data_IF_712391701039
#
_entry.id   IF_712391701039
#
_cell.length_a   1.000
_cell.length_b   1.000
_cell.length_c   1.000
_cell.angle_alpha   90.00
_cell.angle_beta   90.00
_cell.angle_gamma   90.00
#
_symmetry.space_group_name_H-M   'P 1'
#
loop_
_entity.id
_entity.type
_entity.pdbx_description
1 polymer ?
#
# COMPACT_ATOMS: atom_id res chain seq x y z
N UNK A 1 -57.04 -31.12 -19.12
CA UNK A 1 -56.89 -29.73 -19.01
C UNK A 1 -54.98 -29.14 -18.78
N UNK A 2 -54.31 -28.37 -19.31
CA UNK A 2 -52.42 -28.68 -20.21
C UNK A 2 -52.28 -26.95 -19.46
N UNK A 3 -51.72 -26.50 -18.89
CA UNK A 3 -50.59 -25.25 -18.41
C UNK A 3 -49.42 -25.44 -18.81
N UNK A 4 -49.33 -24.39 -19.82
CA UNK A 4 -47.88 -24.13 -20.28
C UNK A 4 -46.83 -23.60 -19.83
N UNK A 5 -45.79 -24.24 -19.20
CA UNK A 5 -44.62 -23.98 -18.61
C UNK A 5 -43.80 -22.84 -19.00
N UNK A 6 -44.07 -21.22 -18.28
CA UNK A 6 -43.34 -20.15 -19.14
C UNK A 6 -42.13 -20.45 -18.19
N UNK A 7 -41.08 -20.88 -19.74
CA UNK A 7 -39.51 -20.73 -19.01
C UNK A 7 -39.30 -18.89 -19.17
N UNK A 8 -39.22 -18.42 -18.42
CA UNK A 8 -38.22 -16.89 -17.74
C UNK A 8 -36.89 -16.93 -18.00
N UNK A 9 -36.24 -16.87 -19.16
CA UNK A 9 -35.27 -16.58 -19.46
C UNK A 9 -34.15 -15.19 -18.70
N UNK A 10 -33.67 -15.31 -17.49
CA UNK A 10 -33.02 -14.40 -16.56
C UNK A 10 -32.03 -14.28 -17.22
N UNK A 11 -31.98 -12.81 -18.18
CA UNK A 11 -30.47 -12.69 -18.38
C UNK A 11 -29.93 -11.83 -17.32
N UNK A 12 -29.09 -12.67 -17.00
CA UNK A 12 -27.72 -12.26 -16.33
C UNK A 12 -26.75 -11.11 -16.86
N UNK A 13 -26.99 -9.80 -16.83
CA UNK A 13 -26.26 -8.98 -17.30
C UNK A 13 -25.05 -8.57 -16.26
N UNK A 14 -23.92 -9.49 -17.35
CA UNK A 14 -22.62 -8.60 -16.55
C UNK A 14 -22.71 -7.63 -16.51
N UNK A 15 -22.72 -7.48 -14.90
CA UNK A 15 -22.25 -5.49 -14.76
C UNK A 15 -20.68 -5.60 -15.27
N UNK A 16 -20.40 -4.82 -16.29
CA UNK A 16 -18.36 -4.50 -16.56
C UNK A 16 -18.20 -3.92 -15.06
N UNK A 17 -17.61 -4.84 -14.31
CA UNK A 17 -16.23 -3.87 -13.36
C UNK A 17 -16.24 -2.71 -13.82
N UNK A 18 -16.74 -1.73 -13.52
CA UNK A 18 -16.54 -0.21 -14.02
C UNK A 18 -14.97 -0.07 -13.60
N UNK A 19 -14.47 0.05 -14.23
CA UNK A 19 -12.93 0.40 -14.91
C UNK A 19 -12.44 1.65 -14.06
N UNK A 20 -11.53 0.88 -13.05
CA UNK A 20 -11.42 2.04 -12.09
C UNK A 20 -10.20 2.93 -13.01
N UNK A 21 -10.66 4.27 -12.63
CA UNK A 21 -9.85 5.84 -13.64
C UNK A 21 -10.28 5.67 -14.70
N UNK A 22 -10.32 6.26 -15.91
CA UNK A 22 -10.42 6.66 -16.98
C UNK A 22 -9.22 7.56 -17.66
N UNK A 23 -8.88 7.54 -19.04
CA UNK A 23 -8.54 8.73 -19.72
C UNK A 23 -9.61 9.82 -19.65
N UNK A 24 -8.28 10.59 -19.54
CA UNK A 24 -8.80 12.43 -19.13
C UNK A 24 -9.21 12.37 -21.22
N UNK A 25 -9.98 13.39 -21.25
CA UNK A 25 -10.43 13.93 -22.22
C UNK A 25 -9.62 14.52 -22.88
N UNK A 26 -9.46 15.56 -24.67
CA UNK A 26 -8.19 16.41 -24.64
C UNK A 26 -8.56 17.77 -23.87
N UNK A 27 -9.62 17.96 -23.50
CA UNK A 27 -10.15 19.15 -23.09
C UNK A 27 -9.44 18.90 -21.56
N UNK A 28 -9.84 18.03 -20.72
CA UNK A 28 -9.12 17.38 -19.29
C UNK A 28 -7.42 17.91 -19.58
N UNK A 29 -6.97 16.74 -20.73
CA UNK A 29 -5.70 16.81 -20.65
C UNK A 29 -4.90 18.23 -20.45
N UNK A 30 -5.37 19.19 -21.10
CA UNK A 30 -4.98 20.12 -21.92
C UNK A 30 -5.02 21.33 -20.68
N UNK A 31 -5.91 21.20 -19.80
CA UNK A 31 -6.38 22.16 -18.50
C UNK A 31 -5.36 21.25 -17.66
N UNK A 32 -5.30 19.87 -17.41
CA UNK A 32 -4.02 19.36 -16.44
C UNK A 32 -2.88 19.64 -16.58
N UNK A 33 -2.94 19.40 -18.37
CA UNK A 33 -1.09 19.54 -18.51
C UNK A 33 -0.61 21.32 -18.61
N UNK A 34 -1.91 22.54 -18.39
CA UNK A 34 -1.51 23.49 -18.41
C UNK A 34 -1.43 23.79 -16.74
N UNK A 35 -1.73 23.05 -16.24
CA UNK A 35 -1.53 23.89 -14.44
C UNK A 35 -0.55 23.37 -14.17
N UNK A 36 0.41 21.93 -14.85
CA UNK A 36 1.93 21.70 -14.55
C UNK A 36 2.89 21.57 -15.24
N UNK A 37 3.69 22.87 -15.04
CA UNK A 37 5.11 23.21 -15.49
C UNK A 37 4.84 23.30 -16.99
N UNK A 38 4.66 23.64 -17.73
CA UNK A 38 3.89 23.06 -19.05
C UNK A 38 4.32 21.97 -20.44
N UNK A 39 6.12 21.91 -20.31
CA UNK A 39 6.64 20.55 -20.62
C UNK A 39 6.36 19.50 -19.69
N UNK A 40 5.81 19.48 -18.62
CA UNK A 40 5.66 18.19 -18.17
C UNK A 40 4.10 17.17 -18.55
N UNK A 41 3.17 18.15 -19.05
CA UNK A 41 1.60 17.91 -19.12
C UNK A 41 1.53 17.22 -20.81
N UNK A 42 2.70 17.82 -21.75
CA UNK A 42 3.07 16.84 -22.62
C UNK A 42 3.43 15.71 -22.90
N UNK A 43 3.76 15.69 -22.07
CA UNK A 43 5.66 14.46 -21.72
C UNK A 43 4.19 13.19 -21.36
N UNK A 44 2.76 13.17 -20.88
CA UNK A 44 2.34 11.93 -20.24
C UNK A 44 0.89 11.68 -21.03
N UNK A 45 0.67 10.65 -20.17
CA UNK A 45 -1.05 10.27 -20.64
C UNK A 45 -1.90 11.02 -19.22
N UNK A 46 -2.69 11.42 -19.57
CA UNK A 46 -3.64 12.00 -18.17
C UNK A 46 -4.58 11.02 -18.26
N UNK A 47 -4.86 10.54 -16.52
CA UNK A 47 -5.47 9.41 -16.36
C UNK A 47 -6.82 10.32 -15.03
N UNK A 48 -7.86 10.28 -15.28
CA UNK A 48 -8.76 10.80 -14.43
C UNK A 48 -9.48 10.27 -13.24
N UNK A 49 -9.46 10.49 -12.14
CA UNK A 49 -10.46 9.50 -11.28
C UNK A 49 -12.04 9.95 -11.62
N UNK A 50 -12.66 8.50 -11.46
CA UNK A 50 -13.80 8.56 -11.96
C UNK A 50 -15.02 8.10 -10.61
N UNK A 51 -14.42 8.56 -9.70
CA UNK A 51 -14.71 8.71 -8.21
C UNK A 51 -14.68 10.49 -8.07
N UNK A 52 -13.79 10.74 -8.22
CA UNK A 52 -13.66 12.50 -7.93
C UNK A 52 -12.94 13.20 -8.72
N UNK A 53 -13.60 14.13 -10.49
CA UNK A 53 -12.52 14.53 -11.36
C UNK A 53 -11.40 15.46 -11.28
N UNK A 54 -11.71 16.10 -9.55
CA UNK A 54 -10.30 16.62 -9.22
C UNK A 54 -9.26 15.98 -9.32
N UNK A 55 -8.96 14.70 -9.31
CA UNK A 55 -7.98 13.98 -8.83
C UNK A 55 -7.62 13.42 -10.61
N UNK A 56 -6.01 13.64 -10.85
CA UNK A 56 -5.41 12.85 -11.83
C UNK A 56 -4.35 12.30 -11.40
N UNK A 57 -3.95 11.49 -12.24
CA UNK A 57 -2.94 10.81 -12.53
C UNK A 57 -2.12 11.09 -13.93
N UNK A 58 -0.75 11.54 -14.17
CA UNK A 58 -0.35 11.73 -15.31
C UNK A 58 1.03 10.62 -15.33
N UNK A 59 1.02 10.13 -16.29
CA UNK A 59 2.00 8.56 -17.00
C UNK A 59 2.61 9.35 -17.60
N UNK A 60 4.21 9.25 -17.23
CA UNK A 60 5.30 9.86 -17.99
C UNK A 60 5.42 9.07 -19.56
N UNK A 61 5.07 9.38 -20.72
CA UNK A 61 5.58 8.75 -21.77
C UNK A 61 7.35 8.47 -22.28
N UNK A 62 7.64 7.43 -22.50
CA UNK A 62 8.72 7.14 -22.70
C UNK A 62 9.02 7.88 -24.23
N UNK A 63 8.74 9.41 -24.08
CA UNK A 63 9.02 10.46 -25.64
C UNK A 63 10.05 11.00 -25.75
N UNK A 64 11.21 11.16 -26.82
CA UNK A 64 12.61 11.92 -26.68
C UNK A 64 11.91 13.18 -26.69
N UNK A 65 13.05 13.97 -25.43
CA UNK A 65 12.87 15.48 -24.87
C UNK A 65 11.93 15.17 -24.10
N UNK A 66 11.24 14.13 -23.30
CA UNK A 66 10.61 14.33 -21.92
C UNK A 66 11.54 14.04 -20.67
N UNK A 67 11.88 14.52 -20.51
CA UNK A 67 12.75 14.82 -19.47
C UNK A 67 11.65 14.43 -18.09
N UNK A 68 11.21 13.72 -17.22
CA UNK A 68 10.50 14.05 -16.24
C UNK A 68 12.09 14.02 -15.39
N UNK A 69 11.84 14.98 -13.99
CA UNK A 69 13.16 14.29 -13.07
C UNK A 69 12.72 13.26 -11.85
N UNK A 70 12.89 12.53 -13.11
CA UNK A 70 13.53 10.76 -12.43
C UNK A 70 13.19 10.33 -11.12
N UNK A 71 12.37 10.31 -10.54
CA UNK A 71 12.14 9.33 -9.58
C UNK A 71 11.06 8.68 -9.46
N UNK A 72 9.56 9.21 -10.51
CA UNK A 72 8.58 8.29 -10.34
C UNK A 72 8.06 8.43 -12.04
N UNK A 73 7.35 7.14 -12.49
CA UNK A 73 6.71 7.04 -13.96
C UNK A 73 5.23 7.93 -13.57
N UNK A 74 4.92 8.20 -12.30
CA UNK A 74 3.85 9.08 -12.28
C UNK A 74 3.81 10.23 -11.27
N UNK A 75 3.06 10.90 -11.96
CA UNK A 75 2.98 12.13 -11.19
C UNK A 75 1.30 12.43 -10.47
N UNK A 76 0.82 12.44 -9.57
CA UNK A 76 0.22 12.52 -8.70
C UNK A 76 -0.37 13.83 -9.03
N UNK A 77 -1.95 14.17 -9.08
CA UNK A 77 -1.91 15.94 -9.10
C UNK A 77 -3.80 15.94 -8.85
N UNK A 78 -3.89 17.27 -8.37
CA UNK A 78 -4.96 17.46 -7.82
C UNK A 78 -5.30 18.94 -8.09
N UNK A 79 -6.57 18.73 -8.09
CA UNK A 79 -7.43 20.13 -8.69
C UNK A 79 -7.40 20.83 -7.25
N UNK A 80 -7.59 21.92 -6.85
CA UNK A 80 -6.93 23.11 -5.67
C UNK A 80 -8.31 23.77 -5.88
N UNK A 81 -8.61 24.02 -4.60
CA UNK A 81 -9.93 24.76 -4.43
C UNK A 81 -9.61 26.72 -5.05
N UNK A 82 -8.79 27.08 -5.77
CA UNK A 82 -8.70 28.16 -6.18
C UNK A 82 -8.39 27.96 -7.93
N UNK A 83 -9.17 26.77 -8.11
CA UNK A 83 -9.04 26.18 -9.89
C UNK A 83 -7.77 25.81 -10.37
N UNK A 84 -6.71 26.11 -9.45
CA UNK A 84 -5.08 26.00 -9.60
C UNK A 84 -5.19 23.72 -9.76
N UNK A 85 -4.78 23.27 -11.10
CA UNK A 85 -4.06 22.13 -10.80
C UNK A 85 -2.49 22.01 -9.95
N UNK A 86 -2.49 21.00 -9.03
CA UNK A 86 -0.97 20.62 -8.49
C UNK A 86 -0.23 19.82 -8.29
N UNK A 87 1.11 19.33 -8.56
CA UNK A 87 1.41 18.48 -8.16
C UNK A 87 1.46 18.29 -7.07
N UNK A 88 0.93 16.73 -6.26
CA UNK A 88 1.17 15.96 -5.00
C UNK A 88 3.03 16.01 -5.05
N UNK A 89 3.81 17.04 -5.19
CA UNK A 89 5.38 16.96 -4.74
C UNK A 89 6.03 15.34 -4.41
N UNK A 90 6.49 15.09 -5.03
CA UNK A 90 6.78 13.47 -4.87
C UNK A 90 7.25 13.16 -3.49
N UNK A 91 5.96 13.35 -2.55
CA UNK A 91 5.96 12.64 -1.11
C UNK A 91 6.33 11.02 -0.92
N UNK A 92 7.42 10.49 -1.17
CA UNK A 92 8.43 9.60 -0.72
C UNK A 92 7.13 8.87 0.78
N UNK A 93 5.94 8.67 0.50
CA UNK A 93 4.66 8.08 1.66
C UNK A 93 5.30 7.27 1.86
N UNK A 94 6.21 6.72 2.81
CA UNK A 94 5.97 5.61 3.33
C UNK A 94 5.12 4.55 4.07
N UNK A 95 3.89 5.48 3.16
CA UNK A 95 2.43 5.02 3.74
C UNK A 95 1.73 3.98 2.52
N UNK A 96 2.48 4.49 0.78
CA UNK A 96 2.26 3.73 -0.44
C UNK A 96 0.93 4.34 -0.36
N UNK A 97 0.15 5.41 0.17
CA UNK A 97 -0.88 6.49 -0.77
C UNK A 97 -0.19 7.64 0.12
N UNK A 98 -0.73 8.44 -1.20
CA UNK A 98 -0.66 10.17 -0.61
C UNK A 98 -1.66 10.71 0.56
N UNK A 99 -0.95 11.19 1.13
CA UNK A 99 -1.54 12.39 2.06
C UNK A 99 -2.58 13.21 1.63
N UNK A 100 -3.60 12.83 2.29
CA UNK A 100 -4.77 13.84 1.73
C UNK A 100 -5.84 13.45 0.74
N UNK A 101 -5.41 12.14 -0.22
CA UNK A 101 -6.12 11.52 -0.92
C UNK A 101 -7.47 10.51 -0.05
N UNK A 102 -8.27 10.85 -0.81
CA UNK A 102 -10.04 10.04 -0.28
C UNK A 102 -9.38 8.73 -0.89
N UNK A 103 -9.98 7.91 0.17
CA UNK A 103 -9.37 6.42 0.34
C UNK A 103 -10.28 5.91 -1.08
N UNK A 104 -11.45 6.26 -1.95
CA UNK A 104 -11.80 6.17 -2.86
C UNK A 104 -11.23 6.73 -3.89
N UNK A 105 -10.95 7.71 -4.04
CA UNK A 105 -9.88 8.17 -5.07
C UNK A 105 -8.62 7.56 -5.31
N UNK A 106 -7.75 6.86 -3.61
CA UNK A 106 -7.09 6.36 -4.47
C UNK A 106 -7.00 4.84 -4.48
N UNK A 107 -7.99 4.48 -4.41
CA UNK A 107 -8.18 2.96 -4.61
C UNK A 107 -7.99 3.02 -6.24
N UNK A 108 -9.54 4.42 -6.52
CA UNK A 108 -9.80 4.38 -8.00
C UNK A 108 -8.97 4.70 -9.32
N UNK A 109 -7.76 5.55 -8.55
CA UNK A 109 -6.76 5.95 -9.44
C UNK A 109 -5.07 4.88 -9.41
N UNK A 110 -5.49 4.21 -8.29
CA UNK A 110 -4.04 3.10 -7.98
C UNK A 110 -2.81 3.78 -7.46
N UNK A 111 -3.57 4.87 -6.42
CA UNK A 111 -2.41 6.44 -5.72
C UNK A 111 -1.54 5.12 -4.93
N UNK A 112 -2.51 3.86 -3.97
CA UNK A 112 -2.39 3.39 -2.85
C UNK A 112 -1.34 2.08 -3.49
N UNK A 113 0.08 1.84 -3.74
CA UNK A 113 0.53 0.80 -3.91
C UNK A 113 0.84 -0.50 -2.52
N UNK A 114 0.28 -1.41 -2.26
CA UNK A 114 0.86 -2.31 -1.77
C UNK A 114 2.22 -1.93 -1.31
N UNK A 115 3.09 -1.94 -0.40
CA UNK A 115 4.16 -1.62 -0.25
C UNK A 115 4.81 -2.80 0.77
N UNK A 116 5.60 -3.97 0.29
CA UNK A 116 6.22 -4.81 0.85
C UNK A 116 7.05 -4.22 1.85
N UNK A 117 7.21 -4.55 3.10
CA UNK A 117 8.10 -4.49 4.40
C UNK A 117 8.40 -5.34 5.28
N UNK A 118 9.63 -4.94 5.25
CA UNK A 118 10.54 -5.72 6.05
C UNK A 118 9.93 -5.79 7.70
N UNK A 119 10.11 -6.83 7.93
CA UNK A 119 9.75 -7.17 9.60
C UNK A 119 11.02 -8.00 10.07
N UNK A 120 11.88 -7.16 10.82
CA UNK A 120 12.42 -7.24 11.49
C UNK A 120 12.63 -7.58 12.99
N UNK A 121 11.67 -8.98 13.07
CA UNK A 121 11.20 -9.50 15.21
C UNK A 121 12.75 -9.97 15.42
N UNK A 122 12.63 -10.10 16.74
CA UNK A 122 13.52 -10.28 17.57
C UNK A 122 13.26 -10.98 19.09
N UNK A 123 13.27 -12.16 19.66
CA UNK A 123 13.20 -12.38 20.72
C UNK A 123 13.75 -11.67 22.12
N UNK A 124 13.49 -12.39 22.80
CA UNK A 124 14.31 -11.80 24.71
C UNK A 124 15.28 -12.03 24.61
N UNK A 125 16.23 -12.45 23.92
CA UNK A 125 17.69 -12.54 23.35
C UNK A 125 18.24 -11.98 22.22
N UNK A 126 17.21 -11.25 21.66
CA UNK A 126 17.62 -10.32 20.12
C UNK A 126 18.44 -11.91 19.73
N UNK A 127 17.96 -12.92 19.29
CA UNK A 127 18.49 -13.92 18.42
C UNK A 127 17.58 -13.83 17.54
N UNK A 128 17.93 -14.52 15.95
CA UNK A 128 17.27 -14.84 15.06
C UNK A 128 15.83 -15.89 15.26
N UNK A 129 14.45 -15.78 14.74
CA UNK A 129 13.14 -16.49 15.42
C UNK A 129 13.67 -17.54 14.49
N UNK A 130 14.19 -18.42 14.45
CA UNK A 130 13.69 -19.62 13.73
C UNK A 130 13.33 -21.38 14.18
N UNK A 131 12.45 -20.29 15.40
CA UNK A 131 11.96 -21.51 15.87
C UNK A 131 10.36 -21.43 16.59
N UNK A 132 9.23 -22.55 16.66
CA UNK A 132 7.96 -22.36 17.40
C UNK A 132 8.07 -21.92 19.14
N UNK A 133 8.98 -21.99 19.21
CA UNK A 133 9.37 -21.74 20.87
C UNK A 133 9.72 -19.61 20.73
N UNK A 134 10.42 -19.67 19.53
CA UNK A 134 11.13 -18.04 19.85
C UNK A 134 9.96 -16.92 19.66
N UNK A 135 9.06 -17.02 20.48
CA UNK A 135 7.78 -15.99 19.50
C UNK A 135 8.45 -14.47 20.22
N UNK A 136 8.70 -13.39 18.60
CA UNK A 136 9.40 -11.99 19.58
C UNK A 136 8.17 -11.68 20.59
N UNK A 137 9.43 -10.38 21.21
CA UNK A 137 8.72 -9.75 21.85
C UNK A 137 9.03 -8.10 21.24
N UNK A 138 10.01 -8.18 20.45
CA UNK A 138 9.89 -6.86 19.38
C UNK A 138 9.80 -7.04 18.01
N UNK A 139 9.24 -6.08 17.55
CA UNK A 139 9.59 -6.19 15.72
C UNK A 139 9.58 -4.95 15.14
N UNK A 140 10.39 -4.52 14.46
CA UNK A 140 10.15 -3.27 13.78
C UNK A 140 9.48 -3.63 12.41
N UNK A 141 8.94 -2.82 11.66
CA UNK A 141 8.60 -2.68 10.09
C UNK A 141 9.43 -1.51 9.02
N UNK A 142 9.99 -2.25 8.37
CA UNK A 142 10.67 -1.18 7.67
C UNK A 142 10.15 -1.35 6.04
N UNK A 143 9.21 -0.29 5.44
CA UNK A 143 9.54 -0.67 4.52
C UNK A 143 10.38 0.15 2.90
N UNK A 144 10.48 0.33 2.09
CA UNK A 144 10.90 0.69 1.11
C UNK A 144 10.80 2.01 1.12
N UNK A 145 11.89 2.91 1.15
CA UNK A 145 11.55 4.65 1.36
C UNK A 145 10.89 5.05 2.58
N UNK A 146 10.66 4.26 3.31
CA UNK A 146 10.31 4.69 4.84
C UNK A 146 11.02 5.36 5.61
N UNK A 147 10.77 6.43 5.69
CA UNK A 147 11.60 6.99 6.66
C UNK A 147 11.99 6.48 8.06
N UNK A 148 12.77 6.18 8.37
CA UNK A 148 13.56 5.32 9.93
C UNK A 148 12.47 5.74 10.68
N UNK A 149 12.13 7.04 11.19
CA UNK A 149 11.05 7.59 12.34
C UNK A 149 9.94 7.23 12.31
N UNK A 150 9.28 6.48 10.79
CA UNK A 150 7.61 5.87 10.34
C UNK A 150 7.71 4.78 10.84
N UNK A 151 8.79 3.70 10.89
CA UNK A 151 8.60 2.39 11.40
C UNK A 151 7.82 2.12 12.35
N UNK A 152 7.04 1.33 11.98
CA UNK A 152 6.25 1.09 13.83
C UNK A 152 7.57 0.05 14.57
N UNK A 153 7.49 0.48 15.49
CA UNK A 153 8.22 0.13 16.60
C UNK A 153 7.69 -0.94 17.90
N UNK A 154 7.36 -2.23 17.02
CA UNK A 154 6.37 -2.99 18.21
C UNK A 154 7.39 -3.14 19.92
N UNK A 155 6.61 -3.62 20.62
CA UNK A 155 7.27 -3.98 22.02
C UNK A 155 6.43 -4.33 22.73
N UNK A 156 7.27 -5.13 24.22
CA UNK A 156 6.44 -5.76 24.78
C UNK A 156 5.38 -6.83 24.22
N UNK A 157 5.28 -7.61 23.54
CA UNK A 157 4.39 -8.51 22.49
C UNK A 157 4.42 -9.57 23.02
N UNK A 158 3.14 -9.76 23.33
CA UNK A 158 2.27 -11.18 23.89
C UNK A 158 1.57 -12.14 22.68
N UNK A 159 2.07 -12.84 22.49
CA UNK A 159 1.68 -13.83 21.69
C UNK A 159 1.03 -14.90 21.94
N UNK A 160 -0.13 -15.29 21.48
CA UNK A 160 -1.31 -16.33 21.98
C UNK A 160 -1.16 -17.32 20.15
N UNK A 161 -1.00 -18.48 20.34
CA UNK A 161 -1.05 -19.41 19.33
C UNK A 161 -0.16 -19.08 17.82
N UNK A 162 1.32 -18.68 18.55
CA UNK A 162 2.55 -18.97 17.97
C UNK A 162 2.51 -20.31 17.05
N UNK A 163 2.74 -20.32 16.34
CA UNK A 163 3.51 -21.28 14.99
C UNK A 163 2.27 -21.87 14.54
N UNK A 164 0.89 -21.74 14.75
CA UNK A 164 -0.10 -22.03 13.93
C UNK A 164 -0.70 -20.80 13.30
N UNK A 165 -1.30 -21.22 11.76
CA UNK A 165 -1.75 -21.00 10.75
C UNK A 165 -1.56 -18.83 11.21
N UNK A 166 -2.51 -18.69 12.37
CA UNK A 166 -2.35 -17.58 12.37
C UNK A 166 -2.01 -17.38 14.07
N UNK A 167 -1.24 -16.16 14.15
CA UNK A 167 -1.13 -15.65 15.36
C UNK A 167 -1.42 -14.80 15.93
N UNK A 168 -1.67 -14.16 17.61
CA UNK A 168 -2.11 -13.06 17.68
C UNK A 168 -1.54 -12.22 18.53
N UNK A 169 -0.77 -11.06 18.85
CA UNK A 169 -0.11 -10.87 19.83
C UNK A 169 -0.74 -8.84 20.25
N UNK A 170 -0.59 -9.10 21.78
CA UNK A 170 -0.72 -7.77 22.39
C UNK A 170 0.16 -7.48 22.73
N UNK A 171 0.40 -5.67 22.50
CA UNK A 171 1.80 -5.05 22.97
C UNK A 171 1.57 -3.58 22.70
N UNK A 172 2.72 -3.55 22.59
CA UNK A 172 2.80 -1.48 22.21
C UNK A 172 3.53 -1.38 21.34
N UNK A 173 2.95 -0.09 20.11
CA UNK A 173 3.56 0.75 19.39
C UNK A 173 4.19 1.97 19.69
N UNK A 174 5.84 1.64 20.20
CA UNK A 174 6.91 2.95 20.51
C UNK A 174 6.65 3.65 19.57
N UNK A 175 5.49 4.96 19.30
CA UNK A 175 5.55 6.05 18.31
C UNK A 175 6.65 6.89 18.57
N UNK A 176 7.02 7.62 17.60
CA UNK A 176 8.19 8.73 17.72
C UNK A 176 7.82 9.87 18.29
N UNK A 177 6.76 10.38 19.02
CA UNK A 177 6.16 11.03 19.58
C UNK A 177 6.20 10.79 21.35
N UNK A 178 6.74 11.85 22.42
CA UNK A 178 7.26 11.50 23.50
C UNK A 178 6.13 11.04 24.15
N UNK A 179 4.94 12.05 23.92
CA UNK A 179 3.05 11.64 24.47
C UNK A 179 2.74 10.58 24.07
N UNK A 180 2.81 9.88 22.70
CA UNK A 180 2.44 8.51 22.67
C UNK A 180 3.36 6.98 22.45
N UNK A 181 4.40 7.37 23.48
CA UNK A 181 5.50 6.50 23.61
C UNK A 181 5.31 4.72 23.78
N UNK A 182 3.80 4.81 24.29
CA UNK A 182 3.60 3.24 24.33
C UNK A 182 1.80 3.35 23.96
N UNK A 183 1.70 3.59 22.72
CA UNK A 183 0.21 3.41 21.86
C UNK A 183 -0.38 1.50 21.96
N UNK A 184 -1.15 1.21 22.69
CA UNK A 184 -1.77 -0.24 22.76
C UNK A 184 -1.79 -0.25 21.71
N UNK A 185 -1.37 -1.91 21.18
CA UNK A 185 -1.36 -1.81 19.53
C UNK A 185 -2.01 -3.83 19.67
N UNK A 186 -2.86 -4.38 19.03
CA UNK A 186 -2.78 -5.75 18.44
C UNK A 186 -2.20 -6.30 17.14
N UNK A 187 -1.28 -6.93 17.45
CA UNK A 187 -0.94 -7.68 15.91
C UNK A 187 -1.32 -8.72 16.11
N UNK A 188 -1.85 -8.84 14.30
CA UNK A 188 -1.83 -10.82 13.64
C UNK A 188 -1.25 -10.81 12.65
N UNK A 189 -0.56 -11.96 13.20
CA UNK A 189 0.58 -12.73 11.67
C UNK A 189 -0.22 -13.99 11.43
N UNK A 190 0.03 -14.00 10.24
CA UNK A 190 -0.82 -15.12 9.03
C UNK A 190 -0.05 -15.17 8.18
N UNK A 191 -0.44 -16.16 7.43
CA UNK A 191 0.78 -16.16 6.13
C UNK A 191 1.66 -17.21 6.22
N UNK A 192 1.60 -18.09 7.15
CA UNK A 192 2.45 -19.11 7.56
C UNK A 192 3.25 -20.20 6.18
N UNK A 193 4.37 -19.85 5.90
CA UNK A 193 5.31 -20.27 4.69
C UNK A 193 6.70 -20.79 5.43
N UNK A 194 7.11 -21.96 4.05
CA UNK A 194 8.13 -22.29 4.44
C UNK A 194 9.28 -21.65 4.15
N UNK A 195 9.99 -20.73 4.76
CA UNK A 195 11.56 -20.36 4.45
C UNK A 195 12.22 -20.90 3.87
N UNK A 196 13.11 -20.44 3.24
CA UNK A 196 14.57 -21.25 3.05
C UNK A 196 15.39 -21.67 4.19
N UNK A 197 15.75 -22.98 4.28
CA UNK A 197 16.40 -23.69 4.86
C UNK A 197 15.14 -24.57 5.90
N UNK A 198 13.89 -24.73 5.30
CA UNK A 198 13.20 -25.44 6.13
C UNK A 198 12.31 -24.82 7.15
N UNK A 199 12.86 -23.50 7.91
CA UNK A 199 11.90 -23.01 8.69
C UNK A 199 10.84 -22.40 8.17
N UNK A 200 9.66 -22.17 9.36
CA UNK A 200 8.62 -21.41 9.04
C UNK A 200 8.50 -19.76 9.36
N UNK A 201 7.78 -19.06 8.49
CA UNK A 201 7.73 -17.49 8.88
C UNK A 201 6.28 -17.63 8.58
N UNK A 202 6.00 -16.43 9.05
CA UNK A 202 4.45 -15.48 8.63
C UNK A 202 4.75 -14.65 7.86
N UNK A 203 4.09 -14.59 6.86
CA UNK A 203 4.52 -13.51 5.42
C UNK A 203 3.74 -11.88 5.65
N UNK A 204 2.62 -12.18 6.45
CA UNK A 204 1.79 -10.97 6.67
C UNK A 204 1.18 -10.42 8.17
N UNK A 205 1.60 -9.65 8.39
CA UNK A 205 2.03 -9.05 10.00
C UNK A 205 0.12 -8.01 9.88
N UNK A 206 -0.65 -7.94 9.94
CA UNK A 206 -1.30 -6.72 10.50
C UNK A 206 -1.43 -6.20 11.73
N UNK A 207 -1.27 -4.70 11.86
CA UNK A 207 -0.78 -4.15 13.00
C UNK A 207 -1.85 -3.00 13.59
N UNK A 208 -3.17 -3.01 14.25
CA UNK A 208 -3.54 -2.44 14.65
C UNK A 208 -3.57 -1.92 15.93
N UNK A 209 -4.21 -0.14 15.72
CA UNK A 209 -3.81 1.11 16.73
C UNK A 209 -4.74 1.50 16.73
N UNK A 210 -5.39 2.50 17.83
CA UNK A 210 -6.35 3.09 18.03
C UNK A 210 -6.24 4.37 16.39
N UNK A 211 -4.96 4.62 15.80
CA UNK A 211 -4.98 5.42 14.57
C UNK A 211 -5.24 5.13 13.87
N UNK A 212 -5.39 3.35 13.68
CA UNK A 212 -5.84 2.75 12.58
C UNK A 212 -4.82 1.62 12.41
N UNK A 213 -4.82 0.78 10.87
CA UNK A 213 -4.17 -0.18 10.96
C UNK A 213 -3.41 -0.14 9.81
N UNK A 214 -1.77 -0.89 10.42
CA UNK A 214 -1.04 -1.02 9.04
C UNK A 214 -0.98 -2.48 8.89
N UNK A 215 -0.64 -3.00 8.03
CA UNK A 215 -0.76 -4.34 7.01
C UNK A 215 0.98 -4.20 6.48
N UNK A 216 1.83 -5.29 7.04
CA UNK A 216 3.61 -5.26 6.56
C UNK A 216 3.45 -6.93 5.91
N UNK A 217 3.87 -6.95 4.85
CA UNK A 217 4.12 -8.10 3.72
C UNK A 217 6.13 -8.40 4.12
N UNK A 218 6.11 -9.51 4.38
CA UNK A 218 7.38 -10.01 4.60
C UNK A 218 7.90 -10.66 3.57
N UNK A 219 8.98 -9.69 2.98
CA UNK A 219 9.35 -10.13 2.02
C UNK A 219 10.25 -11.81 2.17
N UNK A 220 10.05 -12.49 1.62
CA UNK A 220 10.60 -13.90 1.79
C UNK A 220 11.32 -14.37 0.97
N UNK A 221 11.58 -13.47 -0.02
CA UNK A 221 12.89 -14.03 -1.14
C UNK A 221 14.14 -14.39 -0.27
N UNK A 222 14.40 -15.73 -0.80
CA UNK A 222 15.80 -16.32 -0.46
C UNK A 222 16.54 -15.47 -1.47
N UNK A 223 17.90 -15.10 -0.74
CA UNK A 223 18.80 -15.06 -1.35
C UNK A 223 18.96 -15.98 -1.99
N UNK A 224 19.23 -15.81 -4.25
CA UNK A 224 19.55 -16.95 -4.68
C UNK A 224 20.89 -17.18 -4.29
N UNK A 225 21.29 -18.96 -3.71
CA UNK A 225 22.53 -18.52 -3.72
C UNK A 225 23.59 -18.18 -4.64
N UNK A 226 24.39 -17.34 -4.75
CA UNK A 226 25.19 -16.96 -5.50
C UNK A 226 26.59 -18.39 -5.20
N UNK A 227 26.29 -18.97 -6.45
CA UNK A 227 27.25 -19.89 -6.68
C UNK A 227 28.34 -19.01 -6.98
N UNK A 228 29.33 -18.69 -5.74
CA UNK A 228 30.68 -18.94 -5.73
C UNK A 228 31.33 -19.68 -6.13
#
# INVERSE_FOLDING_TARGET
MRLPILTLLLFLAFASVASAARPATPDEANVVAAGLDGARGECGDITMSTVDGTWALALAKDVEGCEFDIISDKLHVMHLADGAWSELASLDFPTGCPAGVPPAVASDLGFCKTQRGYMVCANSRATSIHRVFDRPRTCNTLRPHQPFAQAVNLAKLHWSGWGKATATARGIDRGFRKTDRDTPVTVRASGRTVACKGDWVYTILKVHSRYGTDVVFQITDCPTAHSS
#
